data_IF_569340877811
#
_entry.id   IF_569340877811
#
_cell.length_a   1.000
_cell.length_b   1.000
_cell.length_c   1.000
_cell.angle_alpha   90.00
_cell.angle_beta   90.00
_cell.angle_gamma   90.00
#
_symmetry.space_group_name_H-M   'P 1'
#
loop_
_entity.id
_entity.type
_entity.pdbx_description
1 polymer ?
#
# COMPACT_ATOMS: atom_id res chain seq x y z
N UNK A 1 -14.32 -7.29 -33.28
CA UNK A 1 -15.71 -7.07 -32.02
C UNK A 1 -14.56 -6.66 -30.89
N UNK A 2 -15.22 -5.49 -30.11
CA UNK A 2 -14.83 -5.09 -28.79
C UNK A 2 -15.40 -6.14 -27.58
N UNK A 3 -13.98 -6.46 -26.57
CA UNK A 3 -13.90 -7.34 -26.47
C UNK A 3 -14.71 -6.85 -25.02
N UNK A 4 -15.92 -7.67 -24.23
CA UNK A 4 -16.85 -7.50 -23.35
C UNK A 4 -16.34 -7.20 -22.36
N UNK A 5 -15.41 -8.25 -21.61
CA UNK A 5 -14.62 -8.32 -20.66
C UNK A 5 -13.53 -7.66 -20.33
N UNK A 6 -12.73 -6.94 -21.53
CA UNK A 6 -12.32 -6.12 -21.71
C UNK A 6 -13.04 -4.33 -20.87
N UNK A 7 -14.23 -4.56 -21.95
CA UNK A 7 -14.80 -3.62 -22.00
C UNK A 7 -15.18 -2.93 -20.42
N UNK A 8 -15.76 -4.05 -19.30
CA UNK A 8 -16.30 -3.85 -18.29
C UNK A 8 -15.24 -3.38 -17.14
N UNK A 9 -13.69 -4.19 -17.45
CA UNK A 9 -12.58 -4.19 -16.61
C UNK A 9 -12.42 -2.80 -16.87
N UNK A 10 -12.33 -1.96 -17.89
CA UNK A 10 -12.07 -0.52 -18.16
C UNK A 10 -13.10 0.42 -18.06
N UNK A 11 -13.86 -0.01 -16.80
CA UNK A 11 -14.66 0.75 -16.24
C UNK A 11 -14.96 1.31 -15.38
N UNK A 12 -13.98 0.79 -14.28
CA UNK A 12 -13.44 1.02 -13.49
C UNK A 12 -11.75 1.89 -13.29
N UNK A 13 -11.93 3.16 -12.79
CA UNK A 13 -10.37 3.77 -13.32
C UNK A 13 -9.58 3.61 -12.65
N UNK A 14 -9.41 3.20 -11.80
CA UNK A 14 -7.91 2.05 -11.20
C UNK A 14 -7.35 1.12 -12.50
N UNK A 15 -8.43 0.46 -12.99
CA UNK A 15 -7.95 -0.66 -14.05
C UNK A 15 -7.84 0.10 -14.97
N UNK A 16 -8.07 0.57 -15.79
CA UNK A 16 -8.46 1.29 -17.01
C UNK A 16 -7.02 2.56 -16.99
N UNK A 17 -6.67 3.08 -16.24
CA UNK A 17 -5.58 3.37 -15.61
C UNK A 17 -4.61 2.51 -15.67
N UNK A 18 -4.56 1.57 -14.88
CA UNK A 18 -3.54 0.73 -14.97
C UNK A 18 -2.73 0.10 -16.48
N UNK A 19 -4.22 -0.49 -16.86
CA UNK A 19 -3.96 -0.62 -18.07
C UNK A 19 -3.14 -0.02 -19.24
N UNK A 20 -3.57 1.63 -19.33
CA UNK A 20 -3.14 2.28 -20.12
C UNK A 20 -1.52 2.78 -19.91
N UNK A 21 -1.04 2.89 -18.59
CA UNK A 21 0.25 2.83 -17.91
C UNK A 21 1.25 1.53 -18.18
N UNK A 22 0.39 0.51 -18.00
CA UNK A 22 1.33 -0.27 -18.58
C UNK A 22 1.64 -0.17 -20.45
N UNK A 23 0.38 -0.13 -21.04
CA UNK A 23 0.13 -0.13 -22.51
C UNK A 23 1.81 0.99 -22.79
N UNK A 24 1.54 2.33 -21.83
CA UNK A 24 2.75 3.20 -22.33
C UNK A 24 4.41 2.82 -21.44
N UNK A 25 4.36 1.75 -20.99
CA UNK A 25 5.57 1.23 -19.91
C UNK A 25 6.15 0.04 -21.12
N UNK A 26 5.31 -0.60 -21.52
CA UNK A 26 5.80 -1.65 -22.95
C UNK A 26 6.44 -0.52 -24.26
N UNK A 27 5.69 0.43 -24.45
CA UNK A 27 6.38 1.14 -25.29
C UNK A 27 7.03 1.75 -24.21
N UNK A 28 7.87 2.88 -24.96
CA UNK A 28 9.30 3.27 -24.29
C UNK A 28 10.03 2.46 -23.65
N UNK A 29 9.80 1.11 -22.96
CA UNK A 29 11.25 0.09 -22.95
C UNK A 29 11.16 -0.91 -23.70
N UNK A 30 10.26 -2.29 -23.53
CA UNK A 30 10.58 -3.28 -24.26
C UNK A 30 10.25 -3.34 -25.73
N UNK A 31 9.21 -2.41 -25.75
CA UNK A 31 8.42 -2.30 -27.20
C UNK A 31 9.17 -1.06 -27.84
N UNK A 32 10.41 -1.37 -27.88
CA UNK A 32 11.01 0.26 -28.92
C UNK A 32 11.95 -0.15 -29.66
N UNK A 33 12.63 0.38 -30.61
CA UNK A 33 13.15 0.43 -32.19
C UNK A 33 14.63 0.19 -30.99
N UNK A 34 14.81 1.07 -29.72
CA UNK A 34 16.27 0.88 -29.13
C UNK A 34 16.80 -0.34 -28.42
N UNK A 35 15.43 -0.92 -27.89
CA UNK A 35 15.52 -2.34 -27.14
C UNK A 35 15.41 -3.28 -28.78
N UNK A 36 14.25 -3.46 -29.56
CA UNK A 36 14.89 -4.40 -29.92
C UNK A 36 15.54 -4.32 -31.43
N UNK A 37 16.07 -2.99 -31.58
CA UNK A 37 17.30 -3.46 -32.93
C UNK A 37 18.08 -4.28 -32.41
N UNK A 38 18.50 -4.22 -31.20
CA UNK A 38 19.84 -5.76 -30.86
C UNK A 38 19.61 -7.11 -30.99
N UNK A 39 18.44 -7.43 -30.71
CA UNK A 39 17.69 -8.53 -30.92
C UNK A 39 16.99 -8.79 -32.62
N UNK A 40 16.86 -7.83 -33.28
CA UNK A 40 16.46 -8.10 -34.70
C UNK A 40 17.47 -8.15 -35.49
N UNK A 41 18.88 -7.28 -35.16
CA UNK A 41 20.34 -7.69 -35.33
C UNK A 41 21.04 -9.16 -35.39
N UNK A 42 20.81 -9.43 -34.38
CA UNK A 42 21.40 -10.80 -33.61
C UNK A 42 20.58 -12.05 -34.56
N UNK A 43 19.29 -11.76 -34.46
CA UNK A 43 18.46 -13.03 -35.26
C UNK A 43 18.88 -13.29 -36.78
N UNK A 44 18.50 -12.18 -37.11
CA UNK A 44 19.32 -12.01 -38.66
C UNK A 44 20.53 -12.24 -39.38
N UNK A 45 21.33 -12.53 -38.27
CA UNK A 45 22.84 -13.24 -38.39
C UNK A 45 22.27 -14.87 -39.06
N UNK A 46 21.15 -15.60 -38.06
CA UNK A 46 20.86 -16.92 -38.54
C UNK A 46 19.75 -16.98 -39.60
N UNK A 47 18.74 -15.94 -40.27
CA UNK A 47 17.94 -16.67 -41.14
C UNK A 47 18.79 -15.54 -42.84
N UNK A 48 18.99 -16.50 -43.58
CA UNK A 48 19.58 -16.52 -44.57
C UNK A 48 18.84 -15.48 -45.65
N UNK A 49 17.65 -15.59 -45.41
CA UNK A 49 16.45 -14.66 -46.74
C UNK A 49 15.57 -13.90 -45.98
N UNK A 50 15.60 -13.60 -44.30
CA UNK A 50 14.77 -12.32 -44.14
C UNK A 50 15.55 -11.65 -43.57
N UNK A 51 15.58 -10.00 -43.31
CA UNK A 51 16.24 -9.08 -42.29
C UNK A 51 14.95 -8.17 -41.33
N UNK A 52 15.09 -9.26 -40.56
CA UNK A 52 14.36 -8.49 -39.40
C UNK A 52 14.64 -6.93 -38.89
N UNK A 53 15.08 -6.30 -38.94
CA UNK A 53 15.58 -5.07 -38.75
C UNK A 53 14.60 -4.14 -39.51
N UNK A 54 13.74 -5.02 -40.61
CA UNK A 54 13.02 -3.99 -41.48
C UNK A 54 11.77 -3.72 -40.79
N UNK A 55 11.63 -4.83 -39.86
CA UNK A 55 10.23 -4.44 -39.15
C UNK A 55 10.60 -3.62 -38.33
N UNK A 56 11.68 -3.05 -37.63
CA UNK A 56 11.93 -1.82 -36.97
C UNK A 56 10.40 -0.37 -36.88
N UNK A 57 10.41 -0.43 -38.36
CA UNK A 57 9.66 0.64 -38.68
C UNK A 57 8.36 0.71 -38.08
N UNK A 58 7.89 -0.68 -38.57
CA UNK A 58 6.12 -1.19 -38.18
C UNK A 58 6.31 -0.73 -36.05
N UNK A 59 7.59 -1.29 -35.43
CA UNK A 59 7.17 -0.60 -34.15
C UNK A 59 7.61 0.46 -33.49
N UNK A 60 7.98 1.80 -34.87
CA UNK A 60 7.59 2.87 -34.22
C UNK A 60 6.22 3.48 -34.42
N UNK A 61 5.79 2.86 -35.42
CA UNK A 61 4.20 3.47 -36.41
C UNK A 61 3.02 2.43 -35.32
N UNK A 62 3.67 1.72 -34.54
CA UNK A 62 2.79 0.86 -33.44
C UNK A 62 2.57 1.14 -32.65
N UNK A 63 3.66 2.11 -32.30
CA UNK A 63 4.43 2.85 -30.59
C UNK A 63 3.37 4.74 -30.82
N UNK A 64 3.60 4.68 -32.01
CA UNK A 64 2.64 5.91 -31.40
C UNK A 64 1.26 6.10 -31.64
N UNK A 65 0.58 4.89 -32.68
CA UNK A 65 -0.42 4.34 -32.65
C UNK A 65 -1.20 3.70 -31.31
N UNK A 66 0.11 3.67 -30.42
CA UNK A 66 -0.46 2.87 -29.31
C UNK A 66 -0.82 3.87 -28.10
N UNK A 67 0.31 5.47 -28.18
CA UNK A 67 0.50 6.23 -27.56
C UNK A 67 -0.80 7.35 -27.85
N UNK A 68 -1.25 7.29 -29.32
CA UNK A 68 -2.39 8.26 -29.76
C UNK A 68 -3.52 7.25 -29.07
N UNK A 69 -4.12 5.87 -28.55
CA UNK A 69 -4.98 5.53 -27.97
C UNK A 69 -5.08 5.89 -26.94
N UNK A 70 -4.15 5.67 -26.01
CA UNK A 70 -3.60 5.96 -24.71
C UNK A 70 -3.83 7.65 -25.02
N UNK A 71 -4.02 8.51 -24.93
CA UNK A 71 -4.84 9.34 -24.91
C UNK A 71 -5.81 10.58 -25.62
N UNK A 72 -6.73 9.21 -26.47
CA UNK A 72 -7.71 9.22 -26.83
C UNK A 72 -8.51 8.66 -25.53
N UNK A 73 -8.12 7.42 -24.48
CA UNK A 73 -9.14 7.15 -23.54
C UNK A 73 -8.50 7.50 -22.35
N UNK A 74 -7.64 8.51 -22.41
CA UNK A 74 -7.06 9.13 -20.94
C UNK A 74 -6.31 10.25 -21.28
N UNK A 75 -6.89 11.47 -21.20
CA UNK A 75 -6.05 12.85 -21.51
C UNK A 75 -5.29 12.97 -21.03
N UNK A 76 -3.95 13.53 -21.75
CA UNK A 76 -2.78 13.86 -20.53
C UNK A 76 -3.36 15.54 -19.69
N UNK A 77 -2.96 15.08 -18.72
CA UNK A 77 -2.97 16.09 -17.46
C UNK A 77 -1.66 16.46 -17.08
N UNK A 78 -1.33 17.68 -16.05
CA UNK A 78 -0.21 17.31 -15.26
C UNK A 78 -0.43 16.85 -14.17
N UNK A 79 1.01 16.53 -13.12
CA UNK A 79 0.84 16.12 -11.84
C UNK A 79 0.86 17.43 -10.96
N UNK A 80 -0.08 17.29 -10.00
CA UNK A 80 -0.45 18.68 -9.07
C UNK A 80 -1.28 18.14 -8.13
N UNK A 81 -1.53 18.60 -6.63
CA UNK A 81 -2.25 18.37 -5.62
C UNK A 81 -3.44 19.56 -6.05
N UNK A 82 -4.68 19.28 -5.60
CA UNK A 82 -5.97 19.80 -5.72
C UNK A 82 -6.44 20.04 -4.26
N UNK A 83 -6.28 19.37 -3.41
CA UNK A 83 -6.38 19.83 -1.44
C UNK A 83 -5.78 21.10 -1.48
N UNK A 84 -6.80 21.93 -1.44
CA UNK A 84 -6.23 23.59 -0.74
C UNK A 84 -5.51 23.64 0.45
N UNK A 85 -4.64 24.64 0.23
CA UNK A 85 -3.78 24.70 1.35
C UNK A 85 -4.89 25.59 2.64
N UNK A 86 -3.98 25.06 3.89
CA UNK A 86 -5.43 25.45 4.98
C UNK A 86 -6.22 24.55 5.37
N UNK A 87 -6.65 23.45 4.55
CA UNK A 87 -7.99 22.29 4.49
C UNK A 87 -7.43 21.98 5.81
N UNK A 88 -8.91 21.95 6.61
CA UNK A 88 -8.50 21.19 8.08
C UNK A 88 -9.11 20.13 8.15
N UNK A 89 -8.64 18.79 8.85
CA UNK A 89 -8.79 17.48 9.33
C UNK A 89 -9.14 16.78 10.74
N UNK A 90 -10.23 16.58 11.07
CA UNK A 90 -10.51 16.30 12.26
C UNK A 90 -9.87 14.81 12.57
N UNK A 91 -8.83 14.17 12.90
CA UNK A 91 -8.00 12.94 13.17
C UNK A 91 -7.10 12.72 12.94
N UNK A 92 -5.92 11.82 12.79
CA UNK A 92 -4.69 11.63 12.72
C UNK A 92 -4.00 11.58 11.23
N UNK A 93 -5.44 11.65 10.01
CA UNK A 93 -4.81 11.20 8.40
C UNK A 93 -6.18 12.82 7.78
N UNK A 94 -5.38 12.78 6.91
CA UNK A 94 -5.78 14.06 5.60
C UNK A 94 -6.01 12.93 4.72
N UNK A 95 -6.83 13.66 4.08
CA UNK A 95 -7.43 13.01 2.75
C UNK A 95 -6.51 14.02 1.67
N UNK A 96 -5.31 13.73 0.91
CA UNK A 96 -5.23 14.48 -0.02
C UNK A 96 -5.61 14.21 -1.20
N UNK A 97 -5.87 15.02 -2.66
CA UNK A 97 -6.84 15.08 -3.92
C UNK A 97 -5.80 15.48 -4.61
N UNK A 98 -5.40 14.75 -6.08
CA UNK A 98 -4.72 15.58 -7.44
C UNK A 98 -5.03 15.28 -8.05
N UNK A 99 -4.14 15.34 -9.40
CA UNK A 99 -4.78 14.66 -10.72
C UNK A 99 -3.04 14.22 -10.94
N UNK A 100 -2.96 13.27 -12.02
CA UNK A 100 -2.16 12.41 -12.45
C UNK A 100 -2.27 11.93 -14.26
N UNK A 101 -1.97 12.01 -14.88
CA UNK A 101 -2.11 11.30 -16.38
C UNK A 101 -1.18 10.11 -15.49
N UNK A 102 -1.77 8.83 -16.67
CA UNK A 102 -1.60 7.27 -16.49
C UNK A 102 0.00 7.06 -16.61
N UNK A 103 1.17 7.69 -16.79
CA UNK A 103 2.70 7.84 -16.56
C UNK A 103 3.07 7.90 -15.31
N UNK A 104 2.48 8.81 -14.30
CA UNK A 104 2.27 8.37 -12.91
C UNK A 104 1.71 6.53 -12.48
N UNK A 105 2.76 5.92 -11.86
CA UNK A 105 2.63 4.96 -11.12
C UNK A 105 2.54 5.10 -9.59
N UNK A 106 3.06 5.29 -9.01
CA UNK A 106 2.81 5.59 -7.52
C UNK A 106 3.01 6.98 -6.92
N UNK A 107 2.68 7.28 -5.70
CA UNK A 107 3.41 8.42 -5.16
C UNK A 107 3.88 7.87 -4.03
N UNK A 108 4.78 8.96 -3.31
CA UNK A 108 5.47 8.82 -2.03
C UNK A 108 5.46 9.66 -1.36
N UNK A 109 5.16 10.09 0.08
CA UNK A 109 5.65 11.31 0.68
C UNK A 109 6.98 11.90 1.01
N UNK A 110 7.38 12.41 1.16
CA UNK A 110 8.78 12.66 1.48
C UNK A 110 9.04 12.49 2.92
N UNK A 111 9.61 11.30 2.89
CA UNK A 111 10.58 10.85 4.09
C UNK A 111 9.76 9.61 4.53
N UNK A 112 8.84 9.50 4.25
CA UNK A 112 8.16 7.62 4.38
C UNK A 112 8.82 6.88 3.31
N UNK A 113 8.69 5.76 3.81
CA UNK A 113 9.78 4.73 3.21
C UNK A 113 8.31 3.51 2.03
N UNK A 114 7.47 3.96 1.85
CA UNK A 114 6.63 3.34 1.00
C UNK A 114 5.80 4.60 0.30
N UNK A 115 5.00 3.65 -0.70
CA UNK A 115 4.35 4.31 -1.47
C UNK A 115 2.70 4.44 -0.99
N UNK A 116 1.84 5.26 -1.59
CA UNK A 116 0.63 5.28 -1.16
C UNK A 116 -0.32 4.76 -1.22
N UNK A 117 -0.73 3.94 -1.01
CA UNK A 117 -2.73 3.79 -1.25
C UNK A 117 -3.39 4.52 -1.90
N UNK A 118 -3.58 4.70 -3.46
CA UNK A 118 -4.37 5.38 -4.33
C UNK A 118 -5.43 4.81 -4.32
N UNK A 119 -6.34 5.60 -4.17
CA UNK A 119 -8.24 5.57 -4.98
C UNK A 119 -7.79 6.64 -6.03
N UNK A 120 -8.46 6.16 -7.36
CA UNK A 120 -8.60 6.30 -8.58
C UNK A 120 -10.44 7.10 -8.26
N UNK A 121 -10.59 8.34 -8.89
CA UNK A 121 -11.97 8.80 -8.54
C UNK A 121 -12.42 8.72 -10.27
N UNK A 122 -11.95 9.13 -10.99
CA UNK A 122 -12.10 9.52 -12.47
C UNK A 122 -10.66 9.19 -13.20
N UNK A 123 -10.73 9.44 -14.23
CA UNK A 123 -9.59 9.51 -15.07
C UNK A 123 -8.48 9.87 -15.09
N UNK A 124 -8.37 10.89 -14.03
CA UNK A 124 -7.12 11.49 -13.63
C UNK A 124 -7.26 12.05 -11.98
N UNK A 125 -8.31 12.00 -11.58
CA UNK A 125 -8.09 12.00 -9.93
C UNK A 125 -7.74 11.30 -8.81
N UNK A 126 -6.76 11.59 -8.60
CA UNK A 126 -6.24 10.68 -7.41
C UNK A 126 -6.62 10.52 -5.58
N UNK A 127 -6.67 10.33 -4.92
CA UNK A 127 -7.16 10.41 -3.50
C UNK A 127 -6.46 9.42 -2.68
N UNK A 128 -5.52 9.67 -1.59
CA UNK A 128 -4.70 8.91 -0.64
C UNK A 128 -5.23 9.90 0.67
N UNK A 129 -4.87 8.68 1.41
CA UNK A 129 -4.82 9.15 2.91
C UNK A 129 -3.20 9.04 3.69
N UNK A 130 -3.11 10.87 3.98
CA UNK A 130 -1.92 11.08 4.74
C UNK A 130 -1.66 11.16 6.36
N UNK A 131 -0.76 10.44 6.73
CA UNK A 131 -0.31 10.84 8.54
C UNK A 131 -0.87 12.15 8.46
N UNK A 132 -1.46 12.64 9.77
CA UNK A 132 -1.00 14.18 10.32
C UNK A 132 -1.17 14.22 11.57
N UNK A 133 -0.19 15.06 12.29
CA UNK A 133 -0.33 15.15 13.72
C UNK A 133 -1.37 16.44 13.93
N UNK A 134 -1.70 16.97 15.11
CA UNK A 134 -2.28 18.42 15.57
C UNK A 134 -1.56 19.57 15.36
N UNK A 135 -2.41 20.40 14.66
CA UNK A 135 -1.30 21.64 13.97
C UNK A 135 -1.03 21.48 12.27
N UNK A 136 -0.34 22.37 12.02
CA UNK A 136 0.08 22.41 10.32
C UNK A 136 0.79 21.44 10.31
N UNK A 137 0.69 20.63 8.95
CA UNK A 137 1.48 19.59 8.74
C UNK A 137 1.48 20.03 6.90
N UNK A 138 2.67 20.34 6.61
CA UNK A 138 3.39 20.45 5.26
C UNK A 138 3.96 19.47 4.97
N UNK A 139 3.04 18.79 3.77
CA UNK A 139 2.99 17.33 3.20
C UNK A 139 3.67 17.70 1.85
N UNK A 140 4.77 17.00 1.60
CA UNK A 140 5.38 17.44 0.17
C UNK A 140 5.55 15.94 -0.55
N UNK A 141 4.53 15.14 -1.79
CA UNK A 141 4.58 14.21 -2.47
C UNK A 141 4.75 13.70 -3.91
N UNK A 142 5.77 13.30 -4.13
CA UNK A 142 6.60 12.79 -5.20
C UNK A 142 5.78 11.92 -6.03
N UNK A 143 5.34 12.31 -7.35
CA UNK A 143 5.03 11.40 -8.10
C UNK A 143 6.24 10.13 -9.12
N UNK A 144 5.93 9.09 -9.20
CA UNK A 144 7.11 8.16 -9.57
C UNK A 144 6.38 7.46 -11.18
N UNK A 145 7.06 6.99 -12.41
CA UNK A 145 7.04 6.19 -13.08
C UNK A 145 7.36 4.93 -12.65
N UNK A 146 6.56 3.57 -13.93
CA UNK A 146 7.08 2.80 -13.08
C UNK A 146 8.66 1.87 -13.48
N UNK A 147 9.15 2.84 -14.34
CA UNK A 147 11.00 2.18 -13.68
C UNK A 147 11.38 3.46 -12.80
N UNK A 148 10.86 3.88 -11.68
CA UNK A 148 11.33 4.77 -10.68
C UNK A 148 11.95 6.15 -10.86
N UNK A 149 11.40 6.44 -12.09
CA UNK A 149 11.78 8.38 -12.03
C UNK A 149 10.68 8.49 -11.67
N UNK A 150 11.55 9.84 -11.25
CA UNK A 150 10.62 11.37 -10.97
C UNK A 150 10.21 11.91 -11.81
N UNK A 151 8.27 11.93 -12.03
CA UNK A 151 7.78 12.90 -12.75
C UNK A 151 7.48 14.20 -12.71
N UNK A 152 7.25 14.19 -10.85
CA UNK A 152 7.31 15.58 -10.38
C UNK A 152 6.84 15.68 -9.13
N UNK A 153 6.89 16.60 -8.40
CA UNK A 153 6.27 16.92 -7.06
C UNK A 153 5.70 17.89 -6.64
N UNK A 154 5.17 17.95 -5.41
CA UNK A 154 4.08 18.98 -4.89
C UNK A 154 3.67 18.97 -3.76
N UNK A 155 3.13 20.40 -3.32
CA UNK A 155 3.34 20.20 -1.75
C UNK A 155 2.01 21.09 -1.39
N UNK A 156 1.20 20.75 0.05
CA UNK A 156 0.60 20.88 0.62
C UNK A 156 0.22 21.23 2.10
N UNK A 157 -0.15 22.82 2.76
CA UNK A 157 -0.26 22.66 3.77
C UNK A 157 -1.48 22.09 4.26
N UNK A 158 -2.12 21.34 5.53
CA UNK A 158 -2.98 20.73 5.91
C UNK A 158 -3.02 21.04 7.69
N UNK A 159 -4.26 21.52 8.19
CA UNK A 159 -4.21 21.66 9.43
C UNK A 159 -4.97 20.43 10.16
N UNK A 160 -4.29 19.81 11.46
CA UNK A 160 -4.61 18.68 11.75
C UNK A 160 -5.61 19.44 13.22
N UNK A 161 -7.00 19.22 13.24
CA UNK A 161 -7.86 19.71 14.55
C UNK A 161 -7.96 18.68 15.10
N UNK A 162 -7.55 17.28 15.29
CA UNK A 162 -7.90 15.58 16.18
C UNK A 162 -6.93 16.11 17.02
N UNK A 163 -6.98 15.41 18.32
CA UNK A 163 -6.20 15.13 19.46
C UNK A 163 -5.55 13.98 19.50
N UNK A 164 -5.25 12.82 18.09
CA UNK A 164 -4.67 11.70 18.23
C UNK A 164 -3.41 11.53 17.14
N UNK A 165 -2.36 11.40 17.00
CA UNK A 165 -1.34 10.69 16.38
C UNK A 165 -1.23 9.88 15.40
N UNK A 166 -0.73 9.43 14.60
CA UNK A 166 -0.62 8.49 14.24
C UNK A 166 0.40 7.69 14.59
N UNK A 167 0.48 6.32 14.63
CA UNK A 167 1.12 5.29 15.34
C UNK A 167 2.58 6.15 14.40
N UNK A 168 3.86 5.68 15.13
CA UNK A 168 4.93 5.17 14.42
C UNK A 168 6.53 4.87 15.09
N UNK A 169 7.59 4.86 15.17
CA UNK A 169 8.40 3.98 15.23
C UNK A 169 8.76 5.02 16.92
N UNK A 170 8.71 6.12 17.20
CA UNK A 170 8.47 6.79 17.71
C UNK A 170 7.89 7.21 19.38
N UNK A 171 6.37 6.85 18.86
CA UNK A 171 5.46 6.61 19.73
C UNK A 171 4.71 5.42 20.33
N UNK A 172 4.75 4.36 19.58
CA UNK A 172 4.46 2.40 19.01
C UNK A 172 5.44 1.60 18.90
N UNK A 173 5.25 1.00 20.10
CA UNK A 173 6.49 -0.14 20.28
C UNK A 173 5.95 -1.52 20.52
N UNK A 174 6.37 -2.95 19.86
CA UNK A 174 5.86 -4.02 20.64
C UNK A 174 7.04 -3.97 21.92
N UNK A 175 6.22 -4.36 22.84
CA UNK A 175 6.54 -4.28 24.32
C UNK A 175 7.09 -6.01 24.67
N UNK A 176 6.44 -6.56 24.23
CA UNK A 176 6.41 -8.42 24.64
C UNK A 176 6.13 -9.13 23.72
N UNK A 177 6.49 -10.11 23.66
CA UNK A 177 6.34 -11.47 22.76
C UNK A 177 6.60 -12.36 23.40
N UNK A 178 5.66 -13.27 23.35
CA UNK A 178 5.31 -14.64 23.77
C UNK A 178 5.50 -15.79 22.42
N UNK A 179 6.64 -15.96 22.18
CA UNK A 179 6.74 -16.97 20.93
C UNK A 179 6.74 -18.70 21.03
N UNK A 180 7.18 -18.60 22.47
CA UNK A 180 7.07 -20.15 22.58
C UNK A 180 6.35 -20.55 24.16
N UNK A 181 5.03 -20.25 24.22
CA UNK A 181 4.48 -20.70 25.61
C UNK A 181 4.79 -21.77 25.93
N UNK A 182 4.66 -21.86 27.32
CA UNK A 182 5.12 -23.07 28.16
C UNK A 182 3.83 -24.31 28.18
N UNK A 183 3.86 -25.50 28.09
CA UNK A 183 2.97 -26.15 28.06
C UNK A 183 1.41 -27.02 28.62
N UNK A 184 0.93 -27.04 27.67
CA UNK A 184 -0.61 -26.53 28.63
C UNK A 184 -0.57 -27.55 29.61
N UNK A 185 -1.47 -26.71 30.79
CA UNK A 185 -1.77 -27.24 32.24
C UNK A 185 -2.84 -28.39 32.23
N UNK A 186 -3.20 -29.38 32.74
CA UNK A 186 -4.35 -30.12 32.61
C UNK A 186 -5.79 -29.72 32.71
N UNK A 187 -5.72 -28.27 33.29
CA UNK A 187 -7.20 -27.69 33.40
C UNK A 187 -7.31 -26.76 31.92
N UNK A 188 -6.08 -26.60 31.05
CA UNK A 188 -6.12 -26.09 29.78
C UNK A 188 -6.08 -27.26 28.72
N UNK A 189 -5.68 -28.47 28.89
CA UNK A 189 -5.95 -29.70 27.85
C UNK A 189 -7.38 -29.40 28.13
N UNK A 190 -8.17 -29.95 29.20
CA UNK A 190 -9.47 -30.44 29.17
C UNK A 190 -10.24 -29.30 29.05
N UNK A 191 -9.80 -27.97 28.66
CA UNK A 191 -10.82 -26.94 27.98
C UNK A 191 -10.28 -27.01 25.97
N UNK A 192 -9.54 -28.10 26.10
CA UNK A 192 -9.36 -28.21 24.49
C UNK A 192 -8.64 -27.69 23.97
N UNK A 193 -7.67 -26.82 24.90
CA UNK A 193 -5.96 -26.60 24.01
C UNK A 193 -5.09 -26.90 24.56
N UNK A 194 -4.55 -27.99 23.59
CA UNK A 194 -3.67 -29.02 24.02
C UNK A 194 -2.16 -28.80 23.07
N UNK A 195 -2.54 -27.09 21.93
CA UNK A 195 -1.69 -26.97 21.42
C UNK A 195 -0.64 -25.89 22.52
N UNK A 196 0.62 -26.02 22.53
CA UNK A 196 1.34 -25.10 22.93
C UNK A 196 1.10 -23.43 22.50
N UNK A 197 1.36 -23.45 21.16
CA UNK A 197 1.15 -22.09 20.94
C UNK A 197 -0.18 -21.36 20.22
N UNK A 198 -1.18 -22.02 20.61
CA UNK A 198 -2.36 -21.33 21.41
C UNK A 198 -1.97 -20.01 21.89
N UNK A 199 -1.23 -20.25 22.91
CA UNK A 199 -1.32 -19.43 24.15
C UNK A 199 0.03 -18.23 23.34
N UNK A 200 0.05 -18.43 22.21
CA UNK A 200 0.98 -17.17 21.79
C UNK A 200 0.62 -15.52 21.96
N UNK A 201 1.32 -14.75 22.43
CA UNK A 201 0.69 -13.19 21.86
C UNK A 201 1.98 -12.71 21.84
N UNK A 202 1.31 -10.99 21.48
CA UNK A 202 2.40 -10.12 21.15
C UNK A 202 1.49 -8.86 21.59
N UNK A 203 2.63 -8.14 22.12
CA UNK A 203 2.26 -6.88 23.37
C UNK A 203 2.73 -5.43 22.32
N UNK A 204 1.36 -4.57 22.02
CA UNK A 204 2.04 -3.16 21.80
C UNK A 204 1.87 -2.25 22.73
N UNK A 205 2.77 -1.20 23.04
CA UNK A 205 2.47 -0.26 23.99
C UNK A 205 2.80 0.98 23.25
N UNK A 206 1.90 2.38 23.77
CA UNK A 206 2.06 3.48 23.34
C UNK A 206 2.70 3.92 24.42
N UNK A 207 4.02 4.55 24.21
CA UNK A 207 5.45 5.00 25.17
C UNK A 207 5.29 6.46 25.02
N UNK A 208 4.41 7.07 24.46
CA UNK A 208 4.38 8.66 24.44
C UNK A 208 3.78 8.61 25.48
N UNK A 209 4.08 9.68 26.68
CA UNK A 209 3.99 10.22 28.31
C UNK A 209 2.77 11.50 27.90
N UNK A 210 1.92 11.76 26.42
CA UNK A 210 1.30 12.90 26.51
C UNK A 210 0.01 12.53 25.22
N UNK A 211 0.67 11.94 24.03
CA UNK A 211 -0.55 11.72 22.81
C UNK A 211 -0.88 10.47 22.74
N UNK A 212 -2.19 10.42 22.55
CA UNK A 212 -3.25 9.47 22.47
C UNK A 212 -2.95 8.89 20.58
N UNK A 213 -2.12 7.24 20.82
CA UNK A 213 -1.63 6.85 19.09
C UNK A 213 -2.82 5.99 18.67
N UNK A 214 -3.30 6.66 17.32
CA UNK A 214 -4.21 6.21 16.31
C UNK A 214 -3.65 4.84 15.98
N UNK A 215 -4.08 3.66 16.17
CA UNK A 215 -3.70 1.99 15.62
C UNK A 215 -4.69 2.01 14.60
N UNK A 216 -5.46 3.07 13.72
CA UNK A 216 -6.05 2.27 12.12
C UNK A 216 -5.36 2.39 11.27
N UNK A 217 -5.32 1.39 10.35
CA UNK A 217 -4.86 1.39 9.22
C UNK A 217 -3.10 0.15 9.82
N UNK A 218 -2.86 0.43 10.80
CA UNK A 218 -1.44 -0.39 11.27
C UNK A 218 -1.73 -1.94 10.92
N UNK A 219 -1.21 -2.71 10.87
CA UNK A 219 -0.56 -3.95 10.19
C UNK A 219 0.76 -4.62 10.50
N UNK A 220 0.57 -6.03 10.53
CA UNK A 220 1.63 -6.96 10.97
C UNK A 220 1.57 -7.25 9.23
N UNK A 221 2.94 -7.68 8.65
CA UNK A 221 2.85 -8.22 7.08
C UNK A 221 3.72 -9.41 7.35
N UNK A 222 4.89 -9.40 8.35
CA UNK A 222 5.71 -10.08 8.60
C UNK A 222 5.66 -10.99 9.94
N UNK A 223 6.33 -11.95 10.00
CA UNK A 223 6.12 -13.18 11.14
C UNK A 223 4.65 -12.91 11.41
N UNK A 224 3.59 -12.11 11.49
CA UNK A 224 2.01 -12.93 11.66
C UNK A 224 1.52 -12.30 10.06
N UNK A 225 0.21 -12.15 9.84
CA UNK A 225 -0.52 -11.30 9.40
C UNK A 225 -1.75 -10.90 10.52
N UNK A 226 -1.67 -9.56 10.51
CA UNK A 226 -3.04 -8.92 10.87
C UNK A 226 -2.78 -7.50 11.06
N UNK A 227 -4.35 -7.52 10.94
CA UNK A 227 -4.93 -6.06 10.92
C UNK A 227 -5.70 -5.23 12.18
N UNK A 228 -4.72 -4.27 12.34
CA UNK A 228 -5.51 -3.93 14.04
C UNK A 228 -7.17 -3.05 13.68
N UNK A 229 -7.18 -2.70 14.44
CA UNK A 229 -8.93 -2.61 14.37
C UNK A 229 -9.17 -1.11 14.53
N UNK A 230 -9.98 -0.28 14.12
CA UNK A 230 -10.10 1.18 14.56
C UNK A 230 -10.33 1.55 15.91
N UNK A 231 -9.11 1.81 16.35
CA UNK A 231 -8.93 2.02 17.64
C UNK A 231 -7.94 3.09 17.95
N UNK A 232 -7.61 3.75 19.29
CA UNK A 232 -6.69 4.49 19.64
C UNK A 232 -6.26 4.18 21.27
N UNK A 233 -4.85 4.48 21.47
CA UNK A 233 -4.35 3.69 22.27
C UNK A 233 -3.67 4.58 23.61
N UNK A 234 -3.95 4.96 24.42
CA UNK A 234 -3.70 5.66 25.34
C UNK A 234 -2.60 6.25 26.02
N UNK A 235 -2.02 7.54 26.10
CA UNK A 235 -0.54 7.56 26.84
C UNK A 235 -0.31 6.09 27.71
N UNK A 236 1.02 5.46 28.29
CA UNK A 236 1.33 4.52 28.53
C UNK A 236 0.50 3.66 28.56
N UNK A 237 -0.41 3.14 27.76
CA UNK A 237 -1.18 2.14 27.54
C UNK A 237 -0.59 1.05 26.50
N UNK A 238 -1.62 -0.52 26.88
CA UNK A 238 -1.28 -1.73 26.55
C UNK A 238 -2.43 -2.63 25.73
N UNK A 239 -1.74 -3.05 24.49
CA UNK A 239 -2.34 -3.76 23.91
C UNK A 239 -2.43 -4.93 23.33
N UNK A 240 -2.65 -6.34 23.03
CA UNK A 240 -2.52 -7.59 23.01
C UNK A 240 -3.35 -8.07 22.13
N UNK A 241 -2.57 -8.59 20.63
CA UNK A 241 -2.62 -9.50 19.56
C UNK A 241 -2.34 -11.09 20.01
N UNK A 242 -3.38 -11.69 20.40
CA UNK A 242 -3.11 -12.90 20.81
C UNK A 242 -3.35 -14.03 19.89
N UNK A 243 -2.56 -15.49 19.62
CA UNK A 243 -2.70 -16.42 19.00
C UNK A 243 -4.18 -16.95 18.78
N UNK A 244 -4.85 -17.73 19.90
CA UNK A 244 -6.04 -18.06 20.05
C UNK A 244 -6.68 -17.05 21.33
N UNK A 245 -8.09 -16.18 21.57
CA UNK A 245 -8.35 -15.48 22.47
C UNK A 245 -8.54 -16.31 24.00
N UNK A 246 -9.53 -17.49 23.44
CA UNK A 246 -9.96 -18.38 24.61
C UNK A 246 -8.96 -19.19 25.47
N UNK A 247 -7.82 -19.33 24.40
CA UNK A 247 -6.85 -20.08 25.25
C UNK A 247 -6.12 -19.04 25.89
N UNK A 248 -5.90 -17.99 25.62
CA UNK A 248 -5.25 -16.88 26.13
C UNK A 248 -5.77 -16.29 27.59
N UNK A 249 -6.97 -15.98 27.06
CA UNK A 249 -7.92 -15.72 28.52
C UNK A 249 -7.89 -16.83 29.85
N UNK A 250 -7.53 -17.96 29.20
CA UNK A 250 -7.67 -19.78 30.09
C UNK A 250 -6.68 -19.42 30.86
N UNK A 251 -5.51 -19.14 30.46
CA UNK A 251 -3.75 -18.92 31.10
C UNK A 251 -4.11 -17.28 31.72
N UNK A 252 -4.27 -16.14 31.18
CA UNK A 252 -3.07 -15.31 31.45
C UNK A 252 -4.57 -14.38 32.37
N UNK A 253 -5.96 -14.68 32.23
CA UNK A 253 -6.63 -14.16 32.40
C UNK A 253 -7.53 -12.90 31.11
N UNK A 254 -8.55 -12.26 32.08
CA UNK A 254 -9.22 -11.29 30.85
C UNK A 254 -9.07 -9.84 31.14
N UNK A 255 -8.22 -9.52 31.48
CA UNK A 255 -7.94 -8.23 32.61
C UNK A 255 -7.00 -7.21 31.38
N UNK A 256 -6.28 -7.91 30.27
CA UNK A 256 -5.94 -7.32 29.27
C UNK A 256 -6.70 -6.64 27.86
N UNK A 257 -6.75 -5.43 27.43
CA UNK A 257 -6.56 -5.31 26.30
C UNK A 257 -6.60 -5.88 24.80
N UNK A 258 -7.32 -7.04 24.60
CA UNK A 258 -7.26 -7.71 23.50
C UNK A 258 -7.57 -6.96 22.30
N UNK A 259 -6.98 -6.69 21.26
CA UNK A 259 -7.18 -6.17 20.03
C UNK A 259 -8.09 -7.10 18.93
N UNK A 260 -8.00 -8.25 18.61
CA UNK A 260 -8.47 -9.80 18.76
C UNK A 260 -6.97 -10.45 18.50
N UNK A 261 -7.79 -11.98 18.01
CA UNK A 261 -6.73 -13.28 17.34
C UNK A 261 -6.32 -13.01 16.26
N UNK A 262 -5.01 -13.56 16.03
CA UNK A 262 -4.36 -13.68 14.80
C UNK A 262 -4.21 -15.46 14.10
N UNK A 263 -4.51 -16.55 14.82
CA UNK A 263 -4.29 -17.45 14.44
C UNK A 263 -5.77 -17.88 13.50
N UNK A 264 -5.34 -18.63 12.22
CA UNK A 264 -6.68 -19.09 11.94
C UNK A 264 -7.16 -20.34 12.38
N UNK A 265 -8.24 -20.91 12.21
CA UNK A 265 -9.04 -21.85 12.46
C UNK A 265 -8.59 -23.55 12.25
N UNK A 266 -7.89 -23.49 10.86
CA UNK A 266 -6.92 -24.60 10.31
C UNK A 266 -5.38 -24.57 11.25
N UNK A 267 -5.04 -23.73 12.23
CA UNK A 267 -3.70 -23.60 13.30
C UNK A 267 -2.78 -22.98 11.92
N UNK A 268 -3.25 -21.93 11.06
CA UNK A 268 -2.01 -21.23 10.22
C UNK A 268 -2.36 -19.86 10.53
N UNK A 269 -1.10 -19.15 10.58
CA UNK A 269 -0.77 -17.96 10.76
C UNK A 269 0.04 -17.64 12.55
N UNK A 270 0.73 -18.42 12.55
CA UNK A 270 1.44 -18.32 14.25
C UNK A 270 3.18 -17.57 13.81
N UNK A 271 3.27 -17.44 15.36
CA UNK A 271 4.76 -16.62 15.18
C UNK A 271 5.79 -17.37 14.36
N UNK A 272 6.41 -16.65 13.40
CA UNK A 272 7.68 -17.27 12.71
C UNK A 272 8.85 -16.72 12.62
#
# INVERSE_FOLDING_TARGET
>A
MQNGELTKLLTDPGNKRAFYGHLRDLINTVFSRSYLQTWAQHYTTFLPSEDLTTHLSYVDTRRASVLSAINNAVPQVPYQINTTDGSSFNGSFATIQGDAWVDMFELRVAGASGALTLTWLDDHTWRAQVPIVPGANTITIAAYDRQGALIGSDTVTVIGTGTQVPASAANLVVSEIMYNPGLPSSAEQAAGFTDPDSFEFIEVMNISATETVNLTDLKFTEGITFSFPTLALAPGTRALIVGNQAAFQKRYGTGGTILGQYQAADGSNRLT
#
